data_IF_049379296636
#
_entry.id   IF_049379296636
#
_cell.length_a   1.000
_cell.length_b   1.000
_cell.length_c   1.000
_cell.angle_alpha   90.00
_cell.angle_beta   90.00
_cell.angle_gamma   90.00
#
_symmetry.space_group_name_H-M   'P 1'
#
loop_
_entity.id
_entity.type
_entity.pdbx_description
1 polymer ?
#
# COMPACT_ATOMS: atom_id res chain seq x y z
N UNK A 1 -4.30 20.44 2.36
CA UNK A 1 -4.70 19.26 1.87
C UNK A 1 -3.41 18.33 1.62
N UNK A 2 -3.18 17.56 1.99
CA UNK A 2 -2.12 16.51 1.34
C UNK A 2 -2.52 15.77 0.04
N UNK A 3 -1.69 15.43 -1.22
CA UNK A 3 -2.54 14.43 -1.70
C UNK A 3 -1.82 13.37 -1.80
N UNK A 4 -3.08 12.59 -2.06
CA UNK A 4 -3.02 10.87 -2.06
C UNK A 4 -3.54 10.28 -3.33
N UNK A 5 -2.40 9.78 -3.81
CA UNK A 5 -2.67 8.92 -5.09
C UNK A 5 -3.04 6.91 -5.22
N UNK A 6 -3.77 6.66 -4.82
CA UNK A 6 -3.50 5.32 -4.50
C UNK A 6 -3.50 4.64 -5.64
N UNK A 7 -2.77 3.22 -5.63
CA UNK A 7 -2.06 3.19 -6.80
C UNK A 7 -3.04 1.43 -7.00
N UNK A 8 -2.45 0.41 -6.38
CA UNK A 8 -3.76 -0.99 -5.84
C UNK A 8 -3.46 -0.89 -4.68
N UNK A 9 -4.47 -2.17 -4.10
CA UNK A 9 -4.73 -3.21 -3.47
C UNK A 9 -4.73 -4.58 -3.28
N UNK A 10 -4.43 -5.29 -2.39
CA UNK A 10 -4.57 -6.49 -2.37
C UNK A 10 -5.35 -6.82 -1.26
N UNK A 11 -6.18 -7.53 -0.92
CA UNK A 11 -7.00 -8.39 -0.07
C UNK A 11 -6.31 -9.85 0.13
N UNK A 12 -5.79 -9.84 1.67
CA UNK A 12 -5.20 -11.42 1.78
C UNK A 12 -6.44 -12.63 2.48
N UNK A 13 -5.99 -13.69 1.74
CA UNK A 13 -7.01 -14.23 2.24
C UNK A 13 -6.78 -16.10 2.00
N UNK A 14 -5.58 -16.05 2.95
CA UNK A 14 -4.71 -16.94 3.16
C UNK A 14 -4.99 -18.39 2.48
N UNK A 15 -4.37 -19.00 1.51
CA UNK A 15 -2.98 -19.09 1.28
C UNK A 15 -3.49 -17.88 -0.04
N UNK A 16 -4.66 -17.38 -0.45
CA UNK A 16 -4.53 -16.39 -1.75
C UNK A 16 -4.38 -15.30 -1.27
N UNK A 17 -4.03 -14.01 -2.26
CA UNK A 17 -4.42 -12.70 -1.77
C UNK A 17 -4.95 -12.46 -3.61
N UNK A 18 -5.63 -11.46 -3.36
CA UNK A 18 -5.88 -10.81 -4.50
C UNK A 18 -6.08 -9.50 -4.58
N UNK A 19 -5.41 -9.04 -5.82
CA UNK A 19 -5.00 -7.92 -6.52
C UNK A 19 -5.93 -6.85 -6.92
N UNK A 20 -6.43 -5.71 -7.00
CA UNK A 20 -6.81 -4.83 -7.07
C UNK A 20 -5.87 -3.40 -7.52
N UNK A 21 -6.06 -3.21 -9.30
CA UNK A 21 -5.83 -2.27 -9.56
C UNK A 21 -6.63 -1.06 -9.10
N UNK A 22 -5.97 0.03 -8.91
CA UNK A 22 -6.78 1.50 -8.67
C UNK A 22 -6.88 2.09 -10.22
N UNK A 23 -8.16 2.57 -10.80
CA UNK A 23 -8.06 3.53 -12.00
C UNK A 23 -8.33 4.51 -11.37
N UNK A 24 -7.25 5.41 -11.41
CA UNK A 24 -7.26 6.55 -10.65
C UNK A 24 -7.17 7.74 -11.94
N UNK A 25 -7.26 7.50 -13.23
CA UNK A 25 -6.78 8.62 -14.50
C UNK A 25 -4.79 8.75 -14.10
N UNK A 26 -4.22 8.61 -13.54
CA UNK A 26 -3.37 9.13 -13.27
C UNK A 26 -2.11 7.98 -13.59
N UNK A 27 -1.11 8.71 -14.50
CA UNK A 27 0.23 8.33 -14.47
C UNK A 27 0.94 8.02 -13.36
N UNK A 28 1.62 6.96 -13.07
CA UNK A 28 1.93 6.52 -12.27
C UNK A 28 4.13 7.28 -12.13
N UNK A 29 4.31 7.38 -13.21
CA UNK A 29 5.51 7.81 -13.33
C UNK A 29 5.00 9.61 -13.12
N UNK A 30 4.53 10.20 -13.64
CA UNK A 30 3.65 11.87 -13.57
C UNK A 30 3.58 11.89 -11.67
N UNK A 31 2.72 11.25 -11.50
CA UNK A 31 2.24 10.98 -9.80
C UNK A 31 3.47 11.43 -9.18
N UNK A 32 4.00 10.25 -9.29
CA UNK A 32 5.39 10.16 -8.64
C UNK A 32 6.30 11.44 -8.74
N UNK A 33 6.76 12.06 -10.01
CA UNK A 33 7.34 13.00 -10.28
C UNK A 33 6.93 14.50 -9.06
N UNK A 34 5.14 14.57 -9.59
CA UNK A 34 4.92 15.05 -8.39
C UNK A 34 4.88 14.96 -6.87
N UNK A 35 4.74 14.18 -6.55
CA UNK A 35 4.33 13.58 -4.78
C UNK A 35 5.54 13.05 -4.65
N UNK A 36 6.88 12.38 -5.29
CA UNK A 36 8.33 12.01 -4.94
C UNK A 36 8.22 11.01 -3.22
N UNK A 37 6.90 10.63 -3.26
CA UNK A 37 7.42 9.51 -1.81
C UNK A 37 5.92 8.35 -2.47
N UNK A 38 6.60 7.15 -2.17
CA UNK A 38 5.87 6.01 -2.55
C UNK A 38 5.68 5.28 -1.38
N UNK A 39 4.31 4.53 -0.87
CA UNK A 39 4.53 3.79 -0.17
C UNK A 39 3.44 2.75 0.10
N UNK A 40 3.43 1.84 0.70
CA UNK A 40 2.85 0.02 0.99
C UNK A 40 2.38 0.31 2.32
N UNK A 41 1.16 0.18 2.85
CA UNK A 41 0.57 0.19 4.07
C UNK A 41 -0.85 -0.64 4.11
N UNK A 42 -0.64 -1.75 5.25
CA UNK A 42 -1.42 -2.74 5.56
C UNK A 42 -2.34 -2.21 6.82
N UNK A 43 -3.46 -3.24 6.71
CA UNK A 43 -4.14 -3.30 7.77
C UNK A 43 -4.27 -4.67 8.34
N UNK A 44 -3.65 -4.38 9.61
CA UNK A 44 -3.28 -5.29 10.42
C UNK A 44 -4.12 -5.64 11.62
N UNK A 45 -4.64 -6.87 12.07
CA UNK A 45 -5.93 -7.01 12.94
C UNK A 45 -5.05 -7.51 14.60
N UNK A 46 -5.88 -7.64 15.45
CA UNK A 46 -6.33 -7.68 16.87
C UNK A 46 -4.85 -8.88 16.96
N UNK A 47 -5.06 -9.49 15.86
CA UNK A 47 -4.37 -10.92 16.14
C UNK A 47 -3.05 -11.08 15.35
N UNK A 48 -2.92 -9.91 15.05
CA UNK A 48 -1.06 -9.34 14.39
C UNK A 48 -1.49 -9.84 12.96
N UNK A 49 -2.33 -10.46 11.90
CA UNK A 49 -2.57 -10.87 10.74
C UNK A 49 -2.62 -9.66 9.91
N UNK A 50 -2.18 -9.60 8.61
CA UNK A 50 -2.53 -8.68 7.57
C UNK A 50 -3.70 -9.05 6.89
N UNK A 51 -4.36 -8.25 6.83
CA UNK A 51 -5.64 -8.50 6.17
C UNK A 51 -5.99 -7.85 4.55
N UNK A 52 -5.33 -6.37 4.23
CA UNK A 52 -5.34 -6.31 3.32
C UNK A 52 -4.01 -5.27 3.50
N UNK A 53 -3.49 -4.88 1.96
CA UNK A 53 -2.83 -3.94 1.52
C UNK A 53 -3.15 -2.80 0.89
N UNK A 54 -2.46 -1.82 0.18
CA UNK A 54 -2.44 -0.78 -0.79
C UNK A 54 -1.03 -0.10 -0.60
N UNK A 55 -0.58 0.29 -1.95
CA UNK A 55 0.16 0.72 -2.40
C UNK A 55 -0.10 2.33 -3.04
N UNK A 56 0.49 3.42 -2.51
CA UNK A 56 -0.40 4.68 -3.03
C UNK A 56 1.18 5.54 -3.05
N UNK A 57 1.29 6.69 -4.10
CA UNK A 57 1.58 7.73 -4.12
C UNK A 57 1.25 9.13 -2.94
N UNK A 58 2.31 9.77 -2.29
CA UNK A 58 1.93 10.57 -1.40
C UNK A 58 2.86 12.10 -1.57
N UNK A 59 2.41 13.48 -1.32
CA UNK A 59 3.21 14.64 -0.75
C UNK A 59 3.95 14.58 0.04
N UNK A 60 3.35 13.64 1.03
CA UNK A 60 4.37 13.33 2.51
C UNK A 60 5.76 12.55 2.55
N UNK A 61 6.71 12.94 2.88
CA UNK A 61 7.59 12.72 2.62
C UNK A 61 7.87 11.75 4.08
N UNK A 62 7.82 11.85 5.38
CA UNK A 62 8.11 11.61 6.03
C UNK A 62 6.86 10.08 6.79
N UNK A 63 7.58 8.85 6.35
CA UNK A 63 6.82 7.81 7.20
C UNK A 63 6.31 8.23 8.03
N UNK A 64 6.85 8.44 9.29
CA UNK A 64 6.25 8.82 10.61
C UNK A 64 5.51 9.40 10.81
N UNK A 65 4.85 10.49 9.75
CA UNK A 65 3.58 11.27 9.95
C UNK A 65 1.99 10.82 10.85
N UNK A 66 1.69 11.47 11.26
CA UNK A 66 0.60 10.86 11.53
C UNK A 66 -0.52 11.28 11.03
N UNK A 67 -0.64 12.13 9.58
CA UNK A 67 -1.80 11.91 8.86
C UNK A 67 -1.59 10.64 8.02
N UNK A 68 -0.27 10.35 7.65
CA UNK A 68 -0.59 9.38 6.73
C UNK A 68 -1.39 7.79 7.43
N UNK A 69 -1.33 7.87 8.59
CA UNK A 69 -2.99 6.90 8.92
C UNK A 69 -3.70 6.91 8.88
N UNK A 70 -4.40 8.30 8.59
CA UNK A 70 -5.81 8.98 8.26
C UNK A 70 -5.57 8.49 6.81
N UNK A 71 -4.77 9.10 6.14
CA UNK A 71 -4.41 9.06 4.27
C UNK A 71 -4.90 7.40 4.10
N UNK A 72 -4.59 6.56 5.26
CA UNK A 72 -4.26 5.02 4.61
C UNK A 72 -5.80 4.58 5.18
N UNK A 73 -6.30 5.11 5.91
CA UNK A 73 -7.82 4.42 6.74
C UNK A 73 -8.47 5.00 5.34
N UNK A 74 -8.74 6.03 5.07
CA UNK A 74 -9.59 6.85 4.25
C UNK A 74 -9.56 5.79 2.47
N UNK A 75 -8.18 5.60 2.26
CA UNK A 75 -8.01 4.45 0.67
C UNK A 75 -8.96 3.36 1.13
N UNK A 76 -8.65 2.79 2.09
CA UNK A 76 -9.32 1.49 2.53
C UNK A 76 -10.84 1.79 2.82
N UNK A 77 -11.34 2.59 3.59
CA UNK A 77 -12.49 2.99 3.53
C UNK A 77 -13.68 3.30 2.15
N UNK A 78 -12.91 4.12 1.03
CA UNK A 78 -13.05 4.22 0.36
C UNK A 78 -13.35 3.01 -0.93
N UNK A 79 -12.49 2.35 -0.74
CA UNK A 79 -12.55 1.36 -2.04
C UNK A 79 -13.21 0.07 -1.68
N UNK A 80 -14.08 -0.69 -2.20
CA UNK A 80 -15.00 -0.89 -1.86
C UNK A 80 -14.30 -2.84 -1.24
N UNK A 81 -13.56 -3.58 -1.66
CA UNK A 81 -13.23 -4.26 -1.46
C UNK A 81 -12.42 -4.91 0.16
N UNK A 82 -12.11 -3.03 0.42
CA UNK A 82 -11.67 -3.28 1.75
C UNK A 82 -12.18 -2.75 2.76
N UNK A 83 -13.41 -1.73 2.58
CA UNK A 83 -14.04 -1.31 3.63
C UNK A 83 -14.65 -1.75 4.90
N UNK A 84 -14.76 -3.05 4.31
CA UNK A 84 -15.56 -4.06 5.54
C UNK A 84 -14.22 -4.16 6.53
N UNK A 85 -13.14 -4.21 6.04
CA UNK A 85 -12.02 -4.49 6.74
C UNK A 85 -11.48 -3.39 7.94
N UNK A 86 -11.68 -1.74 7.23
CA UNK A 86 -11.62 -0.99 8.40
C UNK A 86 -11.73 -1.13 9.95
N UNK A 87 -13.21 -1.78 10.48
CA UNK A 87 -13.07 -1.28 11.44
C UNK A 87 -12.50 -2.78 12.66
N UNK A 88 -11.55 -3.14 11.65
CA UNK A 88 -10.99 -4.71 12.24
C UNK A 88 -9.69 -3.95 12.59
N UNK A 89 -9.41 -2.48 12.05
CA UNK A 89 -7.68 -2.00 12.25
C UNK A 89 -7.59 -2.36 13.58
N UNK A 90 -6.45 -2.60 13.87
CA UNK A 90 -5.62 -2.43 15.71
C UNK A 90 -4.67 -1.52 15.22
N UNK A 91 -3.41 -2.25 13.59
CA UNK A 91 -2.59 -0.89 13.64
C UNK A 91 -2.30 -0.98 12.55
N UNK A 92 -1.50 -0.05 11.78
CA UNK A 92 -1.40 0.14 10.29
C UNK A 92 0.12 0.20 10.25
N UNK A 93 0.97 -0.90 9.87
CA UNK A 93 2.03 -0.83 9.34
C UNK A 93 2.52 -0.44 7.98
N UNK A 94 3.10 0.91 7.87
CA UNK A 94 4.02 1.38 6.87
C UNK A 94 4.95 1.77 6.89
N UNK A 95 5.75 1.13 5.47
CA UNK A 95 6.81 1.16 4.65
C UNK A 95 6.78 2.47 3.82
N UNK A 96 7.98 3.24 3.53
CA UNK A 96 8.11 3.73 2.81
C UNK A 96 8.61 3.23 1.29
N UNK A 97 8.28 2.82 0.02
CA UNK A 97 9.40 2.23 -1.11
C UNK A 97 10.30 2.91 -1.66
N UNK A 98 11.34 1.65 -1.72
CA UNK A 98 12.74 2.86 -2.44
C UNK A 98 12.91 2.57 -3.66
N UNK A 99 12.13 3.40 -4.53
CA UNK A 99 11.94 3.54 -5.85
C UNK A 99 13.94 4.18 -6.54
N UNK A 100 14.80 2.84 -7.07
CA UNK A 100 15.46 3.55 -7.24
C UNK A 100 15.32 3.83 -8.90
N UNK A 101 15.33 5.48 -9.22
CA UNK A 101 14.68 6.20 -10.28
C UNK A 101 16.31 5.85 -11.12
N UNK A 102 17.63 5.34 -10.83
CA UNK A 102 18.92 5.58 -11.29
C UNK A 102 19.27 4.14 -12.23
N UNK A 103 18.65 3.48 -11.97
CA UNK A 103 18.65 1.89 -12.49
C UNK A 103 17.27 1.23 -12.59
N UNK A 104 16.07 1.61 -12.70
CA UNK A 104 14.80 1.43 -12.62
C UNK A 104 14.00 2.49 -13.00
N UNK A 105 13.37 2.37 -13.88
CA UNK A 105 11.83 2.91 -13.96
C UNK A 105 10.98 2.93 -12.91
N UNK A 106 9.88 4.09 -12.41
CA UNK A 106 8.36 4.37 -11.89
C UNK A 106 7.94 2.84 -12.33
N UNK A 107 7.80 2.70 -13.78
CA UNK A 107 7.15 2.17 -14.12
C UNK A 107 7.42 0.51 -13.86
N UNK A 108 9.10 0.02 -13.77
CA UNK A 108 9.39 -1.04 -13.64
C UNK A 108 9.28 -1.46 -11.63
N UNK A 109 9.38 -0.87 -11.01
CA UNK A 109 8.75 -0.38 -9.50
C UNK A 109 7.18 -0.60 -9.58
N UNK A 110 6.62 0.09 -10.34
CA UNK A 110 5.08 -0.40 -10.36
C UNK A 110 4.35 -1.25 -11.27
N UNK A 111 5.87 -2.16 -12.41
CA UNK A 111 4.84 -3.38 -12.82
C UNK A 111 3.68 -4.26 -12.02
N UNK A 112 3.33 -5.04 -12.38
CA UNK A 112 2.10 -6.14 -11.92
C UNK A 112 2.95 -6.76 -11.54
N UNK A 113 3.94 -7.54 -11.86
CA UNK A 113 5.15 -8.43 -11.35
C UNK A 113 5.55 -7.77 -9.62
N UNK A 114 6.00 -6.63 -10.05
CA UNK A 114 6.85 -6.05 -9.05
C UNK A 114 5.95 -5.48 -7.94
N UNK A 115 4.61 -5.30 -7.91
CA UNK A 115 3.49 -4.97 -6.93
C UNK A 115 3.25 -5.99 -6.54
N UNK A 116 3.11 -7.49 -7.18
CA UNK A 116 2.64 -8.91 -6.30
C UNK A 116 3.86 -8.86 -5.78
N UNK A 117 5.41 -8.98 -5.83
CA UNK A 117 6.08 -9.45 -5.28
C UNK A 117 6.20 -8.46 -4.00
N UNK A 118 6.16 -7.38 -4.14
CA UNK A 118 5.98 -6.41 -2.61
C UNK A 118 4.94 -6.91 -1.59
N UNK A 119 3.43 -6.94 -2.11
CA UNK A 119 2.58 -7.57 -1.66
C UNK A 119 2.77 -8.60 -0.77
N UNK A 120 3.48 -9.67 -1.55
CA UNK A 120 4.17 -11.08 -1.16
C UNK A 120 5.14 -10.81 0.15
N UNK A 121 5.78 -9.59 0.14
CA UNK A 121 7.54 -9.53 1.04
C UNK A 121 6.91 -8.96 1.99
N UNK A 122 5.62 -7.77 2.25
CA UNK A 122 4.87 -7.15 2.99
C UNK A 122 4.50 -7.68 3.99
N UNK A 123 3.52 -8.61 2.75
CA UNK A 123 2.78 -9.70 3.60
C UNK A 123 3.71 -10.73 4.94
N UNK A 124 4.32 -11.35 4.16
CA UNK A 124 5.47 -11.88 4.74
C UNK A 124 6.72 -11.56 6.21
N UNK A 125 6.93 -10.49 6.23
CA UNK A 125 7.40 -9.20 6.90
C UNK A 125 6.43 -8.76 8.10
N UNK A 126 4.97 -8.75 7.97
CA UNK A 126 4.10 -8.06 8.57
C UNK A 126 3.18 -8.78 9.36
N UNK A 127 2.82 -9.62 8.58
CA UNK A 127 1.70 -10.90 8.93
C UNK A 127 2.35 -12.24 9.90
N UNK A 128 1.40 -12.14 11.15
CA UNK A 128 1.68 -13.28 12.28
C UNK A 128 2.16 -14.93 11.11
N UNK A 129 1.06 -15.06 10.15
CA UNK A 129 0.99 -15.64 8.94
C UNK A 129 2.42 -16.37 8.08
N UNK A 130 2.72 -14.92 8.12
CA UNK A 130 4.27 -14.70 7.48
C UNK A 130 5.68 -15.16 8.25
N UNK A 131 5.40 -15.17 9.24
CA UNK A 131 6.82 -15.06 9.76
C UNK A 131 6.84 -16.39 10.50
N UNK A 132 6.33 -17.82 9.87
CA UNK A 132 6.56 -18.98 10.70
C UNK A 132 7.52 -19.50 9.76
#
# INVERSE_FOLDING_TARGET
MSINIPLSLCVYNNPTQTRYDIDTGFNAEQGYKNLKSAYIVGIRDISGKILAASVFLSDIDDKKDAKLAGVSAEIFQNHKPTKHLVPKIHSMPISKLKLNLTNGTIKDAFSEREIDMLYDDFYMNNSIDGRG
#
